data_IF_883270434267
#
_entry.id   IF_883270434267
#
_cell.length_a   1.000
_cell.length_b   1.000
_cell.length_c   1.000
_cell.angle_alpha   90.00
_cell.angle_beta   90.00
_cell.angle_gamma   90.00
#
_symmetry.space_group_name_H-M   'P 1'
#
loop_
_entity.id
_entity.type
_entity.pdbx_description
1 polymer ?
#
# COMPACT_ATOMS: atom_id res chain seq x y z
N UNK A 1 10.32 2.34 -0.23
CA UNK A 1 10.17 2.90 1.29
C UNK A 1 11.02 4.48 0.77
N UNK A 2 10.61 5.54 2.11
CA UNK A 2 11.50 6.46 1.70
C UNK A 2 12.38 6.73 2.58
N UNK A 3 13.95 6.46 2.31
CA UNK A 3 14.79 7.23 3.01
C UNK A 3 15.31 7.81 3.71
N UNK A 4 14.91 8.01 4.71
CA UNK A 4 15.42 9.39 5.68
C UNK A 4 16.55 10.70 5.43
N UNK A 5 17.94 9.16 5.65
CA UNK A 5 19.05 10.13 5.89
C UNK A 5 19.50 10.50 3.91
N UNK A 6 18.56 10.12 2.97
CA UNK A 6 19.08 10.31 1.84
C UNK A 6 17.76 11.39 1.04
N UNK A 7 16.63 11.18 1.99
CA UNK A 7 15.67 12.39 1.52
C UNK A 7 16.73 14.10 1.74
N UNK A 8 15.99 14.83 0.79
CA UNK A 8 16.45 16.09 0.84
C UNK A 8 14.65 16.90 0.86
N UNK A 9 14.09 16.75 1.01
CA UNK A 9 12.74 17.38 0.91
C UNK A 9 12.23 18.48 0.11
N UNK A 10 13.09 18.01 -1.36
CA UNK A 10 12.16 18.75 -2.30
C UNK A 10 10.57 18.89 -2.81
N UNK A 11 9.88 17.45 -2.21
CA UNK A 11 8.53 17.46 -2.87
C UNK A 11 8.29 16.47 -3.59
N UNK A 12 9.57 17.07 -4.91
CA UNK A 12 8.88 16.09 -5.92
C UNK A 12 8.05 15.03 -5.85
N UNK A 13 8.34 13.97 -5.02
CA UNK A 13 7.83 12.54 -4.67
C UNK A 13 6.84 12.86 -4.39
N UNK A 14 6.06 13.99 -3.96
CA UNK A 14 4.76 13.84 -3.01
C UNK A 14 3.77 14.47 -4.24
N UNK A 15 4.29 15.46 -5.21
CA UNK A 15 3.28 16.11 -6.22
C UNK A 15 2.67 15.10 -7.09
N UNK A 16 4.45 13.69 -7.66
CA UNK A 16 4.18 13.12 -8.37
C UNK A 16 3.30 11.87 -8.32
N UNK A 17 3.08 11.82 -6.85
CA UNK A 17 1.92 10.96 -6.76
C UNK A 17 0.47 11.17 -6.94
N UNK A 18 -0.35 10.23 -7.66
CA UNK A 18 -1.40 10.38 -8.30
C UNK A 18 -2.59 10.45 -7.37
N UNK A 19 -1.90 9.60 -5.93
CA UNK A 19 -3.31 9.33 -4.90
C UNK A 19 -2.81 10.10 -3.93
N UNK A 20 -2.07 10.97 -3.86
CA UNK A 20 -1.83 12.21 -2.51
C UNK A 20 -1.39 11.23 -1.25
N UNK A 21 -0.73 9.89 -1.33
CA UNK A 21 -0.25 9.23 -0.26
C UNK A 21 0.71 9.36 0.16
N UNK A 22 1.67 10.58 -0.56
CA UNK A 22 2.83 10.72 0.20
C UNK A 22 2.58 12.58 1.00
N UNK A 23 3.48 12.92 1.60
CA UNK A 23 3.77 14.11 2.50
C UNK A 23 4.70 14.54 2.76
N UNK A 24 5.00 15.65 3.46
CA UNK A 24 6.16 16.29 4.01
C UNK A 24 5.75 16.12 5.46
N UNK A 25 6.55 15.26 6.17
CA UNK A 25 6.36 15.13 7.46
C UNK A 25 7.52 16.51 8.29
N UNK A 26 6.51 17.27 8.83
CA UNK A 26 7.03 18.82 9.51
C UNK A 26 8.11 18.65 10.57
N UNK A 27 8.24 17.67 11.33
CA UNK A 27 9.12 17.26 12.79
C UNK A 27 10.64 16.39 11.73
N UNK A 28 10.56 15.89 10.75
CA UNK A 28 11.97 15.53 10.10
C UNK A 28 12.28 16.06 8.62
N UNK A 29 11.06 16.99 8.20
CA UNK A 29 11.66 17.72 7.46
C UNK A 29 12.19 16.78 5.99
N UNK A 30 11.31 15.51 6.07
CA UNK A 30 11.68 14.52 4.60
C UNK A 30 10.15 14.21 4.16
N UNK A 31 10.32 13.58 3.46
CA UNK A 31 9.48 13.29 2.63
C UNK A 31 8.50 11.80 3.79
N UNK A 32 7.24 11.72 3.66
CA UNK A 32 6.61 10.56 4.35
C UNK A 32 5.45 9.86 3.77
N UNK A 33 5.20 8.58 4.13
CA UNK A 33 4.22 7.65 3.56
C UNK A 33 3.80 6.49 4.45
N UNK A 34 2.50 5.74 3.91
CA UNK A 34 2.60 4.22 4.07
C UNK A 34 4.28 3.76 3.99
N UNK A 35 4.15 2.73 4.78
CA UNK A 35 5.09 1.85 5.00
C UNK A 35 4.74 0.36 4.90
N UNK A 36 3.49 0.43 4.64
CA UNK A 36 2.47 -1.27 4.11
C UNK A 36 2.63 -1.85 5.67
N UNK A 37 3.55 -1.26 7.13
CA UNK A 37 4.06 -1.96 8.26
C UNK A 37 5.28 -2.91 7.92
N UNK A 38 5.87 -2.31 7.13
CA UNK A 38 7.01 -3.65 6.81
C UNK A 38 7.50 -4.14 7.98
N UNK A 39 7.74 -3.28 9.34
CA UNK A 39 8.57 -3.64 10.87
C UNK A 39 7.47 -4.97 11.59
N UNK A 40 6.06 -4.59 11.12
CA UNK A 40 5.08 -6.18 11.68
C UNK A 40 5.11 -7.02 10.71
N UNK A 41 5.29 -6.62 9.46
CA UNK A 41 5.37 -8.23 8.44
C UNK A 41 6.44 -8.86 8.75
N UNK A 42 7.97 -8.02 9.20
CA UNK A 42 8.81 -8.75 9.17
C UNK A 42 8.74 -9.99 10.28
N UNK A 43 8.37 -9.57 11.14
CA UNK A 43 8.20 -10.42 12.47
C UNK A 43 6.78 -11.32 12.34
N UNK A 44 5.80 -11.44 11.62
CA UNK A 44 4.80 -12.31 11.29
C UNK A 44 3.58 -11.61 11.76
N UNK A 45 3.62 -10.65 11.78
CA UNK A 45 2.38 -9.89 12.66
C UNK A 45 1.56 -9.34 11.46
N UNK A 46 1.03 -8.92 10.96
CA UNK A 46 -0.81 -8.17 10.39
C UNK A 46 -0.02 -6.70 10.55
N UNK A 47 -0.36 -5.92 9.11
CA UNK A 47 -0.37 -4.74 9.58
C UNK A 47 -1.60 -4.24 10.40
N UNK A 48 -1.38 -2.97 10.84
CA UNK A 48 -2.65 -2.14 11.97
C UNK A 48 -3.68 -2.17 11.20
N UNK A 49 -3.29 -1.68 10.02
CA UNK A 49 -4.81 -1.73 9.45
C UNK A 49 -5.63 -2.38 8.70
N UNK A 50 -4.91 -3.18 9.05
CA UNK A 50 -5.60 -4.42 8.66
C UNK A 50 -5.80 -5.64 10.10
N UNK A 51 -5.38 -5.55 11.12
CA UNK A 51 -5.51 -6.23 12.17
C UNK A 51 -7.00 -5.40 12.64
N UNK A 52 -7.06 -4.31 12.90
CA UNK A 52 -7.68 -3.52 13.33
C UNK A 52 -9.30 -3.50 12.76
N UNK A 53 -9.29 -3.93 11.45
CA UNK A 53 -10.36 -4.36 10.73
C UNK A 53 -11.49 -4.88 11.11
N UNK A 54 -12.40 -4.14 11.96
CA UNK A 54 -13.39 -5.30 12.60
C UNK A 54 -14.47 -5.75 11.35
N UNK A 55 -14.60 -4.85 10.62
CA UNK A 55 -15.25 -5.67 9.41
C UNK A 55 -14.87 -7.23 8.35
N UNK A 56 -13.43 -7.43 9.27
CA UNK A 56 -13.05 -8.00 8.04
C UNK A 56 -12.52 -7.92 6.59
N UNK A 57 -12.94 -6.34 6.55
CA UNK A 57 -12.69 -6.41 4.62
C UNK A 57 -11.56 -5.95 4.23
N UNK A 58 -10.34 -5.94 5.10
CA UNK A 58 -8.84 -5.76 4.65
C UNK A 58 -8.17 -6.95 4.65
N UNK A 59 -7.80 -7.73 3.76
CA UNK A 59 -6.98 -9.05 2.94
C UNK A 59 -5.61 -8.71 3.13
N UNK A 60 -4.41 -8.74 3.83
CA UNK A 60 -2.88 -8.76 3.16
C UNK A 60 -2.35 -10.31 2.51
N UNK A 61 -1.48 -10.44 1.27
CA UNK A 61 -0.59 -11.54 1.32
C UNK A 61 -0.25 -11.36 0.58
N UNK A 62 0.51 -12.73 -0.32
CA UNK A 62 1.87 -12.34 -0.79
C UNK A 62 1.49 -12.82 -2.43
N UNK A 63 1.42 -11.79 -3.70
CA UNK A 63 0.87 -12.52 -4.72
C UNK A 63 1.43 -13.73 -5.50
N UNK A 64 2.60 -13.24 -5.26
CA UNK A 64 3.46 -14.80 -5.38
C UNK A 64 3.23 -15.96 -5.23
N UNK A 65 2.76 -16.12 -4.03
CA UNK A 65 2.03 -17.31 -3.42
C UNK A 65 0.58 -17.99 -4.06
N UNK A 66 0.74 -18.50 -5.20
CA UNK A 66 -0.77 -18.79 -5.62
C UNK A 66 -1.65 -19.39 -4.53
N UNK A 67 -1.25 -19.76 -3.51
CA UNK A 67 -1.66 -20.61 -2.39
C UNK A 67 -2.48 -19.47 -0.98
N UNK A 68 -1.91 -18.15 -1.09
CA UNK A 68 -1.86 -16.87 -0.12
C UNK A 68 -3.20 -16.82 -0.41
N UNK A 69 -4.46 -16.55 0.30
CA UNK A 69 -5.64 -16.08 0.73
C UNK A 69 -5.62 -15.04 -1.22
N UNK A 70 -5.17 -13.81 -0.81
CA UNK A 70 -5.38 -12.81 -2.06
C UNK A 70 -4.85 -13.31 -3.24
N UNK A 71 -4.21 -13.89 -3.47
CA UNK A 71 -3.72 -14.48 -5.31
C UNK A 71 -5.34 -15.81 -5.51
N UNK A 72 -5.99 -16.32 -4.44
CA UNK A 72 -7.01 -16.92 -4.64
C UNK A 72 -8.26 -16.03 -4.50
N UNK A 73 -8.51 -14.77 -4.26
CA UNK A 73 -9.33 -14.01 -4.04
C UNK A 73 -9.08 -13.38 -5.79
N UNK A 74 -8.14 -12.74 -6.07
CA UNK A 74 -7.86 -12.12 -7.41
C UNK A 74 -7.92 -13.11 -8.37
N UNK A 75 -7.71 -14.30 -8.35
CA UNK A 75 -8.10 -15.05 -9.07
C UNK A 75 -9.63 -15.43 -9.21
N UNK A 76 -10.31 -15.16 -8.33
CA UNK A 76 -11.70 -15.84 -8.39
C UNK A 76 -12.96 -14.38 -8.68
N UNK A 77 -12.16 -13.44 -8.60
CA UNK A 77 -13.04 -12.21 -8.67
C UNK A 77 -11.94 -11.13 -9.38
N UNK A 78 -11.55 -11.60 -10.40
CA UNK A 78 -10.80 -11.19 -11.28
C UNK A 78 -12.04 -9.89 -12.27
N UNK A 79 -13.01 -10.16 -12.52
CA UNK A 79 -13.83 -8.97 -13.36
C UNK A 79 -14.42 -8.67 -12.33
N UNK A 80 -14.74 -8.22 -11.04
CA UNK A 80 -15.09 -7.48 -9.98
C UNK A 80 -14.27 -6.96 -9.35
N UNK A 81 -12.55 -6.73 -9.90
CA UNK A 81 -11.95 -5.97 -8.66
C UNK A 81 -11.41 -4.72 -9.48
N UNK A 82 -11.13 -3.78 -9.18
CA UNK A 82 -10.94 -2.52 -9.66
C UNK A 82 -9.51 -2.11 -8.96
N UNK A 83 -8.85 -1.40 -9.29
CA UNK A 83 -7.88 -0.61 -8.79
C UNK A 83 -8.17 0.93 -8.81
N UNK A 84 -7.39 1.90 -8.02
CA UNK A 84 -7.72 3.07 -7.70
C UNK A 84 -6.60 3.73 -8.86
N UNK A 85 -7.71 4.76 -9.83
CA UNK A 85 -6.88 5.27 -11.02
C UNK A 85 -6.05 4.96 -12.01
N UNK A 86 -7.12 4.02 -12.59
CA UNK A 86 -6.40 3.08 -13.70
C UNK A 86 -5.32 3.65 -14.83
N UNK A 87 -5.93 5.12 -14.64
CA UNK A 87 -5.53 5.94 -16.29
C UNK A 87 -4.55 6.56 -15.79
N UNK A 88 -4.12 6.84 -14.26
CA UNK A 88 -2.71 6.90 -13.83
C UNK A 88 -1.68 6.21 -14.05
N UNK A 89 -1.84 4.90 -15.01
CA UNK A 89 -0.28 4.38 -15.14
C UNK A 89 0.37 3.12 -14.27
N UNK A 90 0.14 3.61 -12.93
CA UNK A 90 1.50 3.81 -11.64
C UNK A 90 0.74 2.03 -11.19
N UNK A 91 0.12 0.96 -11.99
CA UNK A 91 0.07 -0.57 -11.77
C UNK A 91 -0.39 -0.54 -10.21
N UNK A 92 -1.21 -0.05 -9.10
CA UNK A 92 -1.34 -0.23 -7.76
C UNK A 92 -1.65 -2.00 -7.37
N UNK A 93 -1.11 -1.62 -6.53
CA UNK A 93 -1.39 -3.21 -5.33
C UNK A 93 -1.86 -3.34 -4.57
N UNK A 94 -3.14 -2.30 -4.69
CA UNK A 94 -3.88 -2.73 -3.64
C UNK A 94 -5.64 -2.59 -4.59
N UNK A 95 -6.08 -3.43 -4.52
CA UNK A 95 -7.29 -4.06 -5.11
C UNK A 95 -8.87 -3.45 -4.01
N UNK A 96 -9.89 -3.14 -5.12
CA UNK A 96 -11.08 -2.67 -4.20
C UNK A 96 -11.86 -4.02 -5.05
N UNK A 97 -12.58 -4.50 -4.35
CA UNK A 97 -14.05 -5.83 -4.72
C UNK A 97 -15.05 -4.88 -4.64
N UNK A 98 -15.84 -5.00 -5.86
CA UNK A 98 -16.79 -4.14 -5.76
C UNK A 98 -17.89 -5.06 -6.07
#
# INVERSE_FOLDING_TARGET
>A
MIDNERCVGCAYCVQACPYDARFINHSTQTADKCTFCAHRLEVGLLPACVESCVGGARIIGDMKDPHSTISKMIREHEHELKVLKPESGTLPQVFILV
#
